data_IF_198464231382
#
_entry.id   IF_198464231382
#
_cell.length_a   1.000
_cell.length_b   1.000
_cell.length_c   1.000
_cell.angle_alpha   90.00
_cell.angle_beta   90.00
_cell.angle_gamma   90.00
#
_symmetry.space_group_name_H-M   'P 1'
#
loop_
_entity.id
_entity.type
_entity.pdbx_description
1 polymer ?
#
# COMPACT_ATOMS: atom_id res chain seq x y z
N UNK A 1 15.17 1.18 4.91
CA UNK A 1 14.56 0.37 3.73
C UNK A 1 16.32 -0.47 2.89
N UNK A 2 15.80 -1.78 2.69
CA UNK A 2 16.91 -3.03 2.56
C UNK A 2 16.77 -3.20 1.01
N UNK A 3 16.03 -2.48 0.24
CA UNK A 3 16.50 -2.20 -1.01
C UNK A 3 17.70 -1.78 -1.28
N UNK A 4 18.51 -2.64 -2.26
CA UNK A 4 19.85 -2.32 -3.05
C UNK A 4 19.78 -0.62 -3.18
N UNK A 5 21.31 0.27 -2.93
CA UNK A 5 21.54 1.16 -3.20
C UNK A 5 21.46 1.69 -4.76
N UNK A 6 22.14 0.28 -5.41
CA UNK A 6 21.98 0.79 -6.76
C UNK A 6 20.80 0.62 -7.56
N UNK A 7 20.80 1.02 -8.73
CA UNK A 7 19.68 0.94 -9.16
C UNK A 7 18.92 0.05 -9.52
N UNK A 8 17.81 -0.40 -9.53
CA UNK A 8 17.39 -2.02 -9.51
C UNK A 8 15.92 -2.11 -10.61
N UNK A 9 15.95 -3.26 -11.37
CA UNK A 9 14.68 -3.41 -12.29
C UNK A 9 14.05 -4.46 -10.37
N UNK A 10 12.76 -4.82 -10.72
CA UNK A 10 11.91 -5.81 -10.05
C UNK A 10 10.44 -5.87 -10.79
N UNK A 11 10.29 -6.83 -10.51
CA UNK A 11 8.97 -7.57 -11.82
C UNK A 11 8.09 -8.30 -10.85
N UNK A 12 6.38 -8.41 -11.36
CA UNK A 12 5.57 -8.81 -11.04
C UNK A 12 4.41 -8.99 -11.64
N UNK A 13 2.90 -9.50 -11.02
CA UNK A 13 2.00 -9.11 -12.25
C UNK A 13 0.88 -10.32 -10.93
N UNK A 14 0.20 -10.51 -11.69
CA UNK A 14 -0.94 -11.57 -11.38
C UNK A 14 -0.66 -13.19 -11.65
N UNK A 15 -1.28 -13.90 -11.05
CA UNK A 15 -1.28 -15.46 -10.91
C UNK A 15 -1.49 -15.79 -12.60
N UNK A 16 -2.26 -15.35 -13.43
CA UNK A 16 -2.37 -16.08 -14.72
C UNK A 16 -1.47 -15.07 -15.46
N UNK A 17 -0.54 -14.05 -15.44
CA UNK A 17 0.25 -13.59 -16.20
C UNK A 17 -0.16 -12.68 -16.95
N UNK A 18 -1.65 -12.58 -16.90
CA UNK A 18 -2.71 -11.30 -17.80
C UNK A 18 -2.41 -10.06 -17.59
N UNK A 19 -1.32 -9.66 -16.22
CA UNK A 19 -1.22 -8.57 -15.78
C UNK A 19 0.03 -8.38 -15.65
N UNK A 20 1.28 -7.95 -15.41
CA UNK A 20 2.48 -7.59 -15.17
C UNK A 20 3.04 -6.51 -15.26
N UNK A 21 4.11 -6.37 -14.15
CA UNK A 21 4.59 -4.96 -13.90
C UNK A 21 5.88 -4.88 -13.50
N UNK A 22 6.76 -3.92 -14.20
CA UNK A 22 8.17 -3.60 -13.93
C UNK A 22 8.07 -2.17 -13.64
N UNK A 23 8.69 -2.20 -12.42
CA UNK A 23 9.45 -1.36 -11.11
C UNK A 23 10.59 -0.70 -11.36
N UNK A 24 11.18 0.06 -11.87
CA UNK A 24 12.62 1.13 -11.92
C UNK A 24 12.84 1.73 -10.82
N UNK A 25 13.65 0.66 -9.91
CA UNK A 25 13.87 1.48 -8.72
C UNK A 25 14.97 2.37 -9.16
N UNK A 26 15.30 3.87 -9.02
CA UNK A 26 16.97 4.04 -8.99
C UNK A 26 17.68 4.01 -7.86
N UNK A 27 18.81 4.62 -7.84
CA UNK A 27 19.99 4.38 -7.26
C UNK A 27 19.25 5.24 -5.90
N UNK A 28 20.19 5.03 -4.52
CA UNK A 28 19.17 5.63 -3.29
C UNK A 28 19.19 7.19 -3.40
N UNK A 29 20.22 7.90 -4.15
CA UNK A 29 20.54 9.65 -3.82
C UNK A 29 19.46 10.13 -4.76
N UNK A 30 18.95 9.44 -5.51
CA UNK A 30 18.02 9.87 -7.10
C UNK A 30 16.68 9.11 -6.25
N UNK A 31 16.57 8.66 -5.25
CA UNK A 31 14.92 8.13 -4.70
C UNK A 31 14.20 9.15 -4.04
N UNK A 32 12.74 9.47 -4.21
CA UNK A 32 12.30 10.80 -4.17
C UNK A 32 11.78 10.79 -2.04
N UNK A 33 11.83 11.63 -1.78
CA UNK A 33 11.30 11.34 -0.30
C UNK A 33 9.83 10.76 -0.36
N UNK A 34 9.45 9.70 1.11
CA UNK A 34 7.80 10.02 1.12
C UNK A 34 7.16 11.45 1.61
N UNK A 35 6.17 11.34 0.27
CA UNK A 35 5.19 12.40 0.72
C UNK A 35 4.39 12.30 1.92
N UNK A 36 3.92 10.96 2.47
CA UNK A 36 3.55 11.32 3.72
C UNK A 36 4.31 11.15 4.78
N UNK A 37 5.22 11.52 4.99
CA UNK A 37 6.51 11.92 6.30
C UNK A 37 7.00 12.91 6.34
N UNK A 38 7.25 13.65 6.99
CA UNK A 38 7.72 14.81 7.65
C UNK A 38 9.31 14.22 7.12
N UNK A 39 9.46 15.47 5.88
CA UNK A 39 11.04 15.50 5.29
C UNK A 39 12.20 14.69 6.09
N UNK A 40 12.55 15.11 7.62
CA UNK A 40 13.04 15.05 7.99
C UNK A 40 13.04 13.72 8.84
N UNK A 41 12.55 13.04 8.80
CA UNK A 41 12.52 11.59 8.32
C UNK A 41 13.68 10.77 7.64
N UNK A 42 13.89 11.39 6.54
CA UNK A 42 14.15 10.78 5.84
C UNK A 42 13.96 9.69 4.90
N UNK A 43 13.13 9.05 5.14
CA UNK A 43 12.07 7.89 4.49
C UNK A 43 11.92 8.36 2.87
N UNK A 44 12.52 7.87 2.28
CA UNK A 44 12.82 7.58 0.31
C UNK A 44 11.52 6.34 -0.04
N UNK A 45 11.46 6.94 -1.63
CA UNK A 45 10.41 5.38 -2.40
C UNK A 45 11.59 4.96 -2.90
N UNK A 46 10.73 3.83 -3.92
CA UNK A 46 9.63 3.02 -3.18
C UNK A 46 10.11 2.74 -1.38
N UNK A 47 9.11 2.66 -0.63
CA UNK A 47 9.42 1.85 0.63
C UNK A 47 8.20 1.09 1.04
N UNK A 48 9.11 -0.21 1.47
CA UNK A 48 8.14 -1.43 2.18
C UNK A 48 7.28 -0.82 3.30
N UNK A 49 5.99 -1.31 3.42
CA UNK A 49 4.94 -1.21 4.29
C UNK A 49 3.86 -1.89 5.34
N UNK A 50 3.85 -2.14 6.12
CA UNK A 50 2.41 -3.02 6.66
C UNK A 50 1.23 -2.46 6.62
N UNK A 51 0.18 -2.47 6.47
CA UNK A 51 -0.88 -1.70 6.77
C UNK A 51 -1.82 -2.40 7.25
N UNK A 52 -2.37 -1.82 8.85
CA UNK A 52 -3.05 -2.22 9.75
C UNK A 52 -5.05 -1.87 9.12
N UNK A 53 -5.18 -1.24 8.44
CA UNK A 53 -6.24 -0.71 7.85
C UNK A 53 -7.58 -1.91 7.27
N UNK A 54 -8.43 -1.71 7.99
CA UNK A 54 -9.35 -2.36 7.51
C UNK A 54 -9.47 -2.98 6.19
N UNK A 55 -9.19 -1.82 5.30
CA UNK A 55 -9.15 -2.24 3.42
C UNK A 55 -7.78 -2.85 2.96
N UNK A 56 -7.27 -2.78 3.77
CA UNK A 56 -5.93 -3.87 3.46
C UNK A 56 -6.20 -4.92 3.68
N UNK A 57 -6.43 -5.02 4.83
CA UNK A 57 -6.80 -6.45 5.63
C UNK A 57 -7.80 -7.32 4.35
N UNK A 58 -8.80 -6.16 4.23
CA UNK A 58 -10.16 -6.72 3.92
C UNK A 58 -9.65 -7.04 2.31
N UNK A 59 -9.16 -6.28 1.45
CA UNK A 59 -8.35 -6.63 0.16
C UNK A 59 -7.47 -7.42 -0.29
N UNK A 60 -6.64 -7.77 0.80
CA UNK A 60 -5.69 -9.26 0.81
C UNK A 60 -6.26 -10.50 1.02
N UNK A 61 -7.92 -10.31 2.12
CA UNK A 61 -7.21 -11.49 2.61
C UNK A 61 -7.06 -11.84 4.08
N UNK A 62 -5.80 -10.96 4.41
CA UNK A 62 -4.44 -11.68 5.53
C UNK A 62 -4.99 -10.30 6.33
N UNK A 63 -4.94 -10.85 7.77
CA UNK A 63 -5.06 -10.47 9.05
C UNK A 63 -3.67 -9.41 8.76
N UNK A 64 -2.98 -9.17 8.92
CA UNK A 64 -2.25 -8.06 8.32
C UNK A 64 -1.52 -8.08 6.71
N UNK A 65 -1.92 -7.20 6.46
CA UNK A 65 -1.36 -6.70 4.79
C UNK A 65 0.42 -6.84 4.92
N UNK A 66 0.94 -7.94 4.43
CA UNK A 66 2.27 -8.10 5.10
C UNK A 66 3.10 -7.38 3.50
N UNK A 67 4.10 -6.53 3.60
CA UNK A 67 4.34 -6.14 2.39
C UNK A 67 3.48 -5.03 1.29
N UNK A 68 3.23 -3.88 1.56
CA UNK A 68 2.94 -3.11 0.68
C UNK A 68 3.96 -2.27 -0.17
N UNK A 69 4.38 -2.26 -1.18
CA UNK A 69 5.20 -1.05 -1.93
C UNK A 69 4.50 -0.01 -2.26
N UNK A 70 4.95 1.27 -1.58
CA UNK A 70 4.75 2.90 -2.22
C UNK A 70 5.71 2.84 -3.20
N UNK A 71 4.96 3.28 -4.45
CA UNK A 71 5.81 3.32 -5.56
C UNK A 71 4.82 4.56 -6.59
N UNK A 72 5.96 5.34 -6.68
CA UNK A 72 5.47 7.07 -7.37
C UNK A 72 5.45 6.09 -9.06
N UNK A 73 4.20 6.50 -9.65
CA UNK A 73 3.65 6.56 -10.85
C UNK A 73 5.01 6.15 -11.52
N UNK A 74 6.42 7.44 -11.82
CA UNK A 74 7.47 7.38 -12.66
C UNK A 74 8.34 5.91 -13.07
N UNK A 75 7.91 5.64 -11.59
CA UNK A 75 8.80 3.89 -11.26
C UNK A 75 8.61 3.02 -11.88
N UNK A 76 6.72 3.08 -12.59
CA UNK A 76 5.66 1.84 -12.71
C UNK A 76 5.76 1.75 -14.40
N UNK A 77 5.84 0.24 -14.61
CA UNK A 77 5.64 0.14 -15.73
C UNK A 77 4.40 -0.84 -16.07
N UNK A 78 3.39 -0.99 -16.65
CA UNK A 78 2.39 -2.03 -16.49
C UNK A 78 2.04 -2.60 -17.89
N UNK A 79 1.97 -4.00 -17.89
CA UNK A 79 1.31 -4.16 -19.25
C UNK A 79 0.21 -5.46 -18.79
N UNK A 80 -1.20 -4.99 -19.43
CA UNK A 80 -1.72 -6.00 -19.01
C UNK A 80 -2.86 -6.65 -20.57
N UNK A 81 -2.77 -7.76 -20.76
CA UNK A 81 -3.32 -8.36 -21.99
C UNK A 81 -4.79 -7.68 -21.95
N UNK A 82 -4.97 -7.41 -23.53
CA UNK A 82 -6.76 -6.98 -23.61
C UNK A 82 -7.74 -8.20 -22.90
N UNK A 83 -8.95 -8.03 -22.28
CA UNK A 83 -10.08 -8.70 -22.23
C UNK A 83 -10.54 -9.40 -23.60
N UNK A 84 -10.63 -11.14 -23.39
CA UNK A 84 -11.25 -11.56 -24.89
C UNK A 84 -12.52 -11.09 -25.23
N UNK A 85 -13.37 -10.38 -24.71
CA UNK A 85 -14.78 -9.92 -24.37
C UNK A 85 -15.02 -8.67 -23.39
N UNK A 86 -15.99 -7.71 -23.95
CA UNK A 86 -16.14 -6.48 -23.21
C UNK A 86 -16.99 -7.14 -22.03
N UNK A 87 -15.92 -7.09 -21.21
CA UNK A 87 -16.53 -7.57 -19.87
C UNK A 87 -16.62 -6.23 -18.96
N UNK A 88 -17.84 -5.78 -18.12
CA UNK A 88 -17.84 -4.89 -17.62
C UNK A 88 -16.98 -4.90 -16.26
N UNK A 89 -16.03 -4.17 -16.25
CA UNK A 89 -15.42 -4.09 -14.93
C UNK A 89 -16.22 -3.22 -14.09
N UNK A 90 -16.20 -4.52 -12.76
CA UNK A 90 -16.96 -4.15 -11.53
C UNK A 90 -15.71 -3.91 -10.74
N UNK A 91 -15.81 -2.48 -10.50
CA UNK A 91 -14.98 -2.11 -9.13
C UNK A 91 -15.86 -2.05 -8.24
N UNK A 92 -14.86 -2.06 -7.03
CA UNK A 92 -16.21 -2.06 -5.63
C UNK A 92 -15.55 -1.63 -4.32
N UNK A 93 -16.18 -1.55 -3.11
CA UNK A 93 -15.69 -0.78 -1.99
C UNK A 93 -16.23 -2.08 -1.32
N UNK A 94 -15.12 -2.45 -0.08
CA UNK A 94 -16.05 -3.13 0.58
C UNK A 94 -17.20 -2.86 1.62
N UNK A 95 -18.24 -2.54 1.48
CA UNK A 95 -19.54 -2.62 2.17
C UNK A 95 -19.96 -3.00 3.67
N UNK A 96 -20.46 -2.94 4.48
CA UNK A 96 -20.70 -3.55 5.96
C UNK A 96 -21.88 -3.90 5.67
N UNK A 97 -22.33 -4.58 4.27
CA UNK A 97 -23.68 -4.93 4.13
C UNK A 97 -24.47 -5.63 5.23
N UNK A 98 -23.91 -5.84 6.26
CA UNK A 98 -24.58 -6.75 7.52
C UNK A 98 -24.81 -5.69 8.67
N UNK A 99 -24.50 -4.71 8.50
CA UNK A 99 -24.77 -3.50 9.67
C UNK A 99 -26.43 -3.59 9.57
N UNK A 100 -27.02 -3.45 10.59
CA UNK A 100 -28.44 -3.14 10.69
C UNK A 100 -28.96 -1.89 10.28
N UNK A 101 -28.19 -1.38 10.62
CA UNK A 101 -28.53 0.53 9.64
C UNK A 101 -27.80 0.46 7.85
N UNK A 102 -27.36 -0.48 7.63
CA UNK A 102 -26.70 -0.06 6.44
C UNK A 102 -27.97 0.52 5.46
N UNK A 103 -27.30 1.48 4.65
CA UNK A 103 -28.20 2.18 3.65
C UNK A 103 -27.27 2.38 2.13
N UNK A 104 -28.21 1.58 1.16
CA UNK A 104 -27.19 1.31 0.38
C UNK A 104 -27.40 3.00 -0.58
N UNK A 105 -28.38 3.57 -0.57
CA UNK A 105 -28.20 5.15 -1.23
C UNK A 105 -27.24 5.86 -0.95
N UNK A 106 -27.40 6.34 0.35
CA UNK A 106 -26.27 6.36 1.27
C UNK A 106 -25.23 6.35 1.13
N UNK A 107 -24.72 4.70 0.97
CA UNK A 107 -23.59 4.54 1.09
C UNK A 107 -22.76 5.04 -0.55
N UNK A 108 -23.51 5.14 -1.66
CA UNK A 108 -23.16 5.39 -2.95
C UNK A 108 -23.48 6.86 -2.89
N UNK A 109 -24.37 7.50 -2.79
CA UNK A 109 -24.06 8.80 -2.06
C UNK A 109 -22.34 9.47 -1.67
N UNK A 110 -22.29 8.65 -0.64
CA UNK A 110 -20.91 9.25 0.29
C UNK A 110 -19.80 8.51 -0.13
N UNK A 111 -19.95 7.65 -1.84
CA UNK A 111 -19.05 7.46 -2.39
C UNK A 111 -17.79 8.45 -2.36
N UNK A 112 -16.57 8.51 -2.08
CA UNK A 112 -15.41 9.57 -2.10
C UNK A 112 -15.54 9.20 -3.79
N UNK A 113 -15.07 11.16 -4.40
CA UNK A 113 -14.31 11.00 -5.40
C UNK A 113 -13.23 9.92 -5.77
N UNK A 114 -13.13 9.29 -7.23
CA UNK A 114 -12.08 8.27 -7.65
C UNK A 114 -10.48 8.45 -7.50
N UNK A 115 -9.96 9.65 -6.45
CA UNK A 115 -8.58 10.20 -5.88
C UNK A 115 -8.48 8.96 -5.61
N UNK A 116 -9.18 7.51 -5.20
CA UNK A 116 -8.17 6.27 -4.64
C UNK A 116 -9.05 5.08 -5.54
N UNK A 117 -8.38 4.30 -5.43
CA UNK A 117 -9.23 3.02 -6.13
C UNK A 117 -7.86 2.18 -6.10
N UNK A 118 -8.76 0.61 -6.43
CA UNK A 118 -7.74 -0.49 -6.05
C UNK A 118 -8.31 -1.32 -6.96
N UNK A 119 -7.04 -2.35 -8.10
CA UNK A 119 -7.22 -3.37 -8.90
C UNK A 119 -6.88 -4.08 -8.62
N UNK A 120 -7.34 -5.45 -9.54
CA UNK A 120 -7.28 -6.49 -9.68
C UNK A 120 -6.99 -7.11 -10.63
N UNK A 121 -6.67 -8.58 -11.09
CA UNK A 121 -6.86 -8.96 -12.25
C UNK A 121 -8.41 -9.55 -12.50
N UNK A 122 -9.45 -9.25 -13.63
CA UNK A 122 -10.61 -9.49 -13.89
C UNK A 122 -10.32 -10.92 -14.19
N UNK A 123 -9.12 -11.87 -14.70
CA UNK A 123 -9.13 -12.72 -15.18
C UNK A 123 -9.07 -14.16 -14.12
N UNK A 124 -8.67 -13.68 -12.89
CA UNK A 124 -7.46 -14.35 -11.88
C UNK A 124 -7.73 -14.12 -10.40
N UNK A 125 -8.59 -12.99 -10.30
CA UNK A 125 -8.73 -12.49 -9.29
C UNK A 125 -7.88 -11.96 -8.77
N UNK A 126 -6.29 -12.10 -8.75
CA UNK A 126 -4.98 -11.47 -8.11
C UNK A 126 -5.53 -10.08 -7.68
N UNK A 127 -5.54 -9.72 -6.36
CA UNK A 127 -5.41 -7.74 -6.30
C UNK A 127 -3.57 -7.72 -6.18
N UNK A 128 -3.72 -6.52 -6.87
CA UNK A 128 -3.03 -6.06 -7.23
C UNK A 128 -2.32 -4.61 -6.25
N UNK A 129 -2.99 -4.05 -6.79
CA UNK A 129 -2.83 -2.57 -5.95
C UNK A 129 -3.60 -1.79 -5.48
N UNK A 130 -3.34 -1.32 -4.63
CA UNK A 130 -4.03 0.46 -4.75
C UNK A 130 -2.98 1.91 -4.97
N UNK A 131 -4.30 2.02 -5.83
CA UNK A 131 -3.70 3.38 -6.61
C UNK A 131 -4.32 4.44 -5.72
N UNK A 132 -3.79 5.79 -5.19
CA UNK A 132 -4.30 7.02 -5.25
C UNK A 132 -3.57 7.88 -5.26
N UNK A 133 -4.31 9.36 -5.99
CA UNK A 133 -3.55 10.55 -6.92
C UNK A 133 -3.71 11.50 -5.26
N UNK A 134 -2.27 12.08 -5.25
CA UNK A 134 -1.52 12.69 -4.38
C UNK A 134 -2.68 14.09 -4.33
N UNK A 135 -2.86 14.52 -3.36
CA UNK A 135 -3.09 15.72 -3.27
C UNK A 135 -2.12 16.80 -1.40
N UNK A 136 -2.47 17.47 -2.05
CA UNK A 136 -1.76 18.73 -1.00
C UNK A 136 -2.09 18.31 0.63
N UNK A 137 -3.09 18.51 1.12
CA UNK A 137 -3.78 17.53 2.16
C UNK A 137 -3.21 16.04 2.84
N UNK A 138 -3.10 15.27 1.90
CA UNK A 138 -2.29 13.87 2.05
C UNK A 138 -0.53 13.97 2.45
N UNK A 139 -0.02 15.47 1.93
CA UNK A 139 1.26 15.60 2.09
C UNK A 139 2.02 16.43 3.67
N UNK A 140 2.66 15.49 3.93
CA UNK A 140 3.18 15.96 5.47
C UNK A 140 3.45 17.69 5.80
N UNK A 141 3.82 18.16 4.33
CA UNK A 141 4.53 19.65 4.78
C UNK A 141 3.38 20.08 3.46
N UNK A 142 2.41 19.83 3.38
CA UNK A 142 1.05 20.64 2.29
C UNK A 142 2.03 20.75 1.12
N UNK A 143 2.79 20.14 -0.03
CA UNK A 143 3.17 20.28 -0.77
C UNK A 143 3.44 18.55 -1.43
N UNK A 144 3.05 19.17 -2.66
CA UNK A 144 2.56 17.57 -3.86
C UNK A 144 4.09 17.47 -4.55
N UNK A 145 4.81 16.42 -4.35
CA UNK A 145 6.19 15.72 -5.10
C UNK A 145 6.21 16.57 -6.46
N UNK A 146 7.32 16.96 -6.88
CA UNK A 146 7.30 17.70 -8.43
C UNK A 146 7.82 16.05 -9.37
N UNK A 147 6.98 16.36 -10.40
CA UNK A 147 7.03 15.00 -11.16
C UNK A 147 5.86 14.24 -10.92
N UNK A 148 5.00 13.85 -10.12
CA UNK A 148 4.19 12.77 -10.10
C UNK A 148 3.11 13.36 -8.59
N UNK A 149 1.97 13.20 -9.03
CA UNK A 149 0.82 12.60 -8.26
C UNK A 149 0.03 11.39 -8.20
N UNK A 150 0.15 10.64 -8.73
CA UNK A 150 -0.33 9.20 -8.84
C UNK A 150 1.03 8.70 -7.83
N UNK A 151 0.09 8.03 -7.20
CA UNK A 151 1.62 6.60 -6.22
C UNK A 151 0.49 5.60 -6.29
N UNK A 152 1.53 4.17 -6.16
CA UNK A 152 0.81 3.42 -6.16
C UNK A 152 1.08 1.99 -5.07
N UNK A 153 0.20 1.39 -4.33
CA UNK A 153 0.99 0.48 -3.10
C UNK A 153 0.26 -0.97 -3.41
N UNK A 154 1.49 -1.37 -4.07
CA UNK A 154 1.65 -3.18 -4.92
C UNK A 154 1.49 -3.82 -3.52
N UNK A 155 0.70 -4.50 -3.81
CA UNK A 155 1.06 -5.94 -2.65
C UNK A 155 2.07 -7.24 -3.02
N UNK A 156 2.91 -6.85 -1.81
CA UNK A 156 4.52 -7.52 -2.39
C UNK A 156 4.23 -9.12 -3.17
N UNK A 157 3.05 -9.68 -2.45
CA UNK A 157 3.25 -10.69 -2.79
C UNK A 157 2.55 -11.38 -4.54
N UNK A 158 2.43 -9.96 -5.23
CA UNK A 158 2.27 -10.52 -6.53
C UNK A 158 3.58 -10.01 -7.20
N UNK A 159 4.92 -9.57 -6.41
CA UNK A 159 6.23 -9.64 -6.77
C UNK A 159 6.50 -11.28 -7.48
N UNK A 160 7.48 -11.00 -8.44
CA UNK A 160 8.28 -12.31 -8.79
C UNK A 160 9.24 -13.12 -7.61
N UNK A 161 9.26 -14.15 -7.76
CA UNK A 161 9.46 -15.22 -6.15
C UNK A 161 11.00 -15.13 -5.72
N UNK A 162 11.68 -14.27 -6.76
CA UNK A 162 13.13 -14.27 -6.84
C UNK A 162 13.64 -13.22 -5.80
N UNK A 163 12.13 -12.27 -6.21
CA UNK A 163 13.10 -10.88 -5.19
C UNK A 163 12.30 -10.76 -4.13
N UNK A 164 11.32 -11.92 -3.50
CA UNK A 164 10.85 -12.07 -1.82
C UNK A 164 11.43 -12.92 -1.53
N UNK A 165 12.29 -13.83 -2.00
CA UNK A 165 13.58 -14.55 -1.63
C UNK A 165 14.86 -13.55 -1.16
N UNK A 166 14.74 -12.39 -1.46
CA UNK A 166 15.71 -11.45 -0.96
C UNK A 166 14.67 -10.50 0.61
N UNK A 167 15.94 -9.95 1.48
CA UNK A 167 15.63 -9.23 2.40
C UNK A 167 15.13 -8.01 2.19
N UNK A 168 15.20 -7.67 1.03
CA UNK A 168 15.01 -6.07 0.22
C UNK A 168 13.82 -5.57 0.71
N UNK A 169 12.79 -6.10 0.90
CA UNK A 169 11.15 -5.60 1.05
C UNK A 169 11.00 -5.95 2.58
N UNK A 170 12.17 -6.16 3.18
CA UNK A 170 11.45 -5.97 4.91
C UNK A 170 10.85 -4.88 4.89
N UNK A 171 9.81 -4.46 5.54
CA UNK A 171 8.93 -3.24 6.14
C UNK A 171 9.97 -2.18 6.72
N UNK A 172 9.76 -0.91 6.38
CA UNK A 172 10.17 0.12 7.15
C UNK A 172 9.73 0.64 7.98
N UNK A 173 8.16 0.41 7.93
CA UNK A 173 7.37 1.02 8.75
C UNK A 173 6.13 0.09 9.00
N UNK A 174 4.73 0.47 9.66
CA UNK A 174 3.39 -0.04 9.87
C UNK A 174 2.78 1.09 9.76
N UNK A 175 2.02 1.20 9.10
CA UNK A 175 0.83 2.37 8.78
C UNK A 175 -0.61 1.92 9.33
N UNK A 176 -1.17 2.92 9.54
CA UNK A 176 -2.29 2.50 10.40
C UNK A 176 -2.79 2.21 11.67
N UNK A 177 -1.82 2.08 12.43
CA UNK A 177 -1.81 0.84 13.28
C UNK A 177 -2.88 1.21 14.19
N UNK A 178 -3.03 2.16 14.36
CA UNK A 178 -4.60 2.79 15.31
C UNK A 178 -5.64 1.72 14.99
N UNK A 179 -5.76 1.50 13.73
CA UNK A 179 -7.07 0.90 13.08
C UNK A 179 -6.77 -0.56 13.18
N UNK A 180 -5.71 -1.07 13.59
CA UNK A 180 -5.24 -2.81 14.15
C UNK A 180 -6.15 -3.07 14.93
N UNK A 181 -6.62 -4.50 14.23
CA UNK A 181 -7.49 -5.73 15.44
C UNK A 181 -5.97 -6.03 16.32
N UNK A 182 -6.66 -6.51 17.58
CA UNK A 182 -5.54 -7.14 18.42
C UNK A 182 -4.65 -8.31 17.70
N UNK A 183 -5.35 -9.21 16.77
CA UNK A 183 -4.68 -9.91 16.17
C UNK A 183 -3.67 -9.32 15.21
N UNK A 184 -3.86 -8.84 13.79
CA UNK A 184 -3.29 -7.81 12.94
C UNK A 184 -1.90 -7.32 13.69
N UNK A 185 -2.29 -6.57 15.20
CA UNK A 185 -1.55 -6.12 16.29
C UNK A 185 -0.35 -6.98 16.88
N UNK A 186 -0.53 -8.36 17.08
CA UNK A 186 0.08 -9.70 17.69
C UNK A 186 1.03 -9.94 16.51
N UNK A 187 0.55 -10.35 15.12
CA UNK A 187 1.72 -10.46 13.99
C UNK A 187 2.08 -9.67 13.19
N UNK A 188 2.18 -8.25 13.65
CA UNK A 188 3.22 -7.01 13.44
C UNK A 188 4.87 -7.48 13.09
N UNK A 189 5.11 -6.83 12.09
CA UNK A 189 6.52 -6.63 11.71
C UNK A 189 7.78 -6.93 13.39
N UNK A 190 7.01 -5.83 14.23
CA UNK A 190 7.90 -5.92 15.37
C UNK A 190 7.52 -6.88 15.80
N UNK A 191 6.42 -7.61 15.92
CA UNK A 191 6.11 -9.26 16.39
C UNK A 191 7.09 -10.44 16.53
N UNK A 192 7.44 -10.15 14.98
CA UNK A 192 7.45 -11.01 14.33
C UNK A 192 9.46 -10.86 13.61
N UNK A 193 9.83 -10.23 15.06
CA UNK A 193 11.22 -9.80 14.80
C UNK A 193 12.28 -9.27 13.97
N UNK A 194 11.46 -8.70 12.73
CA UNK A 194 12.22 -8.12 11.77
C UNK A 194 13.02 -6.57 12.00
N UNK A 195 12.36 -6.44 13.22
CA UNK A 195 13.36 -4.96 13.65
C UNK A 195 11.78 -4.12 14.01
N UNK A 196 12.13 -3.22 15.21
CA UNK A 196 11.42 -2.23 15.74
C UNK A 196 11.30 -1.10 14.83
N UNK A 197 9.92 -1.39 14.15
CA UNK A 197 9.42 -0.80 12.85
C UNK A 197 8.29 0.58 13.22
N UNK A 198 8.79 1.65 12.59
CA UNK A 198 7.85 3.07 13.06
C UNK A 198 6.11 2.80 12.75
N UNK A 199 5.35 2.98 13.97
CA UNK A 199 4.05 2.89 13.98
C UNK A 199 3.60 4.00 13.41
N UNK A 200 2.97 4.29 12.41
CA UNK A 200 2.61 5.21 11.47
C UNK A 200 0.80 5.77 11.46
N UNK A 201 0.47 6.21 11.37
CA UNK A 201 -0.73 6.90 11.88
C UNK A 201 -1.02 7.53 10.29
N UNK A 202 -1.73 6.93 9.30
CA UNK A 202 -1.53 7.45 8.13
C UNK A 202 -2.22 8.71 7.99
N UNK A 203 -1.68 10.30 7.79
CA UNK A 203 -2.19 11.34 7.93
C UNK A 203 -2.42 12.16 9.18
N UNK A 204 -2.20 11.42 10.05
CA UNK A 204 -1.91 11.93 11.67
C UNK A 204 -0.40 11.39 12.37
N UNK A 205 0.66 11.19 11.51
CA UNK A 205 2.08 10.80 11.71
C UNK A 205 2.33 9.56 12.68
N UNK A 206 3.54 10.07 13.52
CA UNK A 206 3.61 8.57 13.96
C UNK A 206 2.70 8.21 15.42
N UNK A 207 2.54 7.52 15.71
CA UNK A 207 1.93 7.35 16.89
C UNK A 207 2.62 7.06 18.27
N UNK A 208 2.09 8.01 18.80
CA UNK A 208 2.87 8.35 20.58
C UNK A 208 3.03 6.97 21.76
N UNK A 209 4.24 7.78 22.15
CA UNK A 209 4.11 6.45 23.56
C UNK A 209 2.74 6.38 24.33
N UNK A 210 2.14 7.02 24.47
CA UNK A 210 0.75 7.27 25.35
C UNK A 210 -0.10 6.22 24.76
N UNK A 211 -0.19 6.82 23.47
CA UNK A 211 -1.36 5.91 22.66
C UNK A 211 -0.96 4.71 22.18
N UNK A 212 0.48 4.15 22.51
CA UNK A 212 1.06 2.61 21.90
C UNK A 212 0.94 2.20 23.53
N UNK A 213 0.88 2.41 24.46
CA UNK A 213 0.64 2.31 25.83
C UNK A 213 -1.02 1.66 26.15
N UNK A 214 -1.53 2.32 25.41
CA UNK A 214 -3.21 2.00 25.85
C UNK A 214 -3.61 0.67 25.07
N UNK A 215 -3.19 0.67 23.82
CA UNK A 215 -3.51 -0.69 22.77
C UNK A 215 -2.46 -1.74 23.36
N UNK A 216 -2.11 -2.24 24.59
CA UNK A 216 -1.18 -3.23 25.62
C UNK A 216 -2.40 -3.85 26.02
N UNK A 217 -3.33 -3.19 26.83
CA UNK A 217 -4.51 -3.67 27.90
C UNK A 217 -5.57 -3.97 26.70
#
# INVERSE_FOLDING_TARGET
>A
MPLPNEPVKVTGGCSCGAIRYRINVPALDDRPLNPFAPPACGIKLPGAITCHCNDCRRSTGSFLATGILDIPAPMLTVSAMSPSSETDVISGRVLDVLADDYDAEKADADRPPLDVSRSFCGRCGTQLCFHFKLEPEYCADGKLPDGWRDSFHLYLGTLDREFLEKDWFNPDSEVNFKHGTPLSRCVSATAKGLKDLPKMQEFDGQATEEELATLRT
#
